data_IF_410676052023
#
_entry.id   IF_410676052023
#
_cell.length_a   1.000
_cell.length_b   1.000
_cell.length_c   1.000
_cell.angle_alpha   90.00
_cell.angle_beta   90.00
_cell.angle_gamma   90.00
#
_symmetry.space_group_name_H-M   'P 1'
#
loop_
_entity.id
_entity.type
_entity.pdbx_description
1 polymer ?
#
# COMPACT_ATOMS: atom_id res chain seq x y z
N UNK A 1 -3.03 -10.88 5.69
CA UNK A 1 -2.76 -9.37 6.54
C UNK A 1 -4.61 -8.87 6.77
N UNK A 2 -4.69 -8.29 8.01
CA UNK A 2 -6.06 -8.23 8.41
C UNK A 2 -6.91 -6.71 7.33
N UNK A 3 -5.99 -6.20 6.49
CA UNK A 3 -5.88 -4.84 6.24
C UNK A 3 -6.40 -4.85 4.63
N UNK A 4 -5.85 -6.50 4.21
CA UNK A 4 -6.39 -6.23 2.73
C UNK A 4 -4.92 -5.57 1.77
N UNK A 5 -3.79 -5.69 2.14
CA UNK A 5 -2.35 -4.89 1.71
C UNK A 5 -1.77 -6.29 1.19
N UNK A 6 -0.50 -5.98 0.58
CA UNK A 6 0.55 -6.52 0.18
C UNK A 6 1.44 -6.12 1.35
N UNK A 7 2.40 -6.85 1.61
CA UNK A 7 3.38 -6.51 2.67
C UNK A 7 4.13 -5.42 2.48
N UNK A 8 4.31 -4.69 0.80
CA UNK A 8 5.04 -3.62 0.60
C UNK A 8 4.35 -2.37 1.01
N UNK A 9 3.09 -2.75 0.40
CA UNK A 9 1.77 -1.56 0.29
C UNK A 9 1.83 -1.18 1.79
N UNK A 10 1.62 -2.15 2.44
CA UNK A 10 1.83 -1.89 3.94
C UNK A 10 2.72 -1.30 4.66
N UNK A 11 4.10 -1.93 4.46
CA UNK A 11 5.26 -1.00 5.05
C UNK A 11 5.27 0.50 4.33
N UNK A 12 4.83 0.64 3.03
CA UNK A 12 5.10 1.98 2.49
C UNK A 12 3.99 3.08 3.44
N UNK A 13 2.46 2.44 3.86
CA UNK A 13 1.35 3.54 4.20
C UNK A 13 2.82 3.18 6.25
N UNK A 14 3.20 2.22 6.99
CA UNK A 14 3.35 2.53 7.78
C UNK A 14 4.68 3.46 7.71
N UNK A 15 5.65 3.64 6.84
CA UNK A 15 6.64 4.64 6.99
C UNK A 15 5.92 5.90 6.84
N UNK A 16 5.29 6.37 6.32
CA UNK A 16 4.34 7.56 6.01
C UNK A 16 3.80 8.18 7.30
N UNK A 17 3.07 6.78 8.22
CA UNK A 17 2.32 7.09 9.55
C UNK A 17 3.52 7.59 10.33
N UNK A 18 4.82 6.68 10.56
CA UNK A 18 5.55 6.95 11.77
C UNK A 18 6.54 8.37 11.56
N UNK A 19 6.92 8.11 9.72
CA UNK A 19 7.92 9.22 9.39
C UNK A 19 7.29 10.56 8.98
N UNK A 20 5.97 10.88 8.62
CA UNK A 20 5.15 11.66 8.40
C UNK A 20 5.45 12.03 6.65
N UNK A 21 4.44 13.12 6.27
CA UNK A 21 4.65 13.53 4.65
C UNK A 21 6.40 13.70 4.24
N UNK A 22 6.70 13.25 3.10
CA UNK A 22 8.00 13.41 2.34
C UNK A 22 8.48 12.79 0.89
N UNK A 23 9.06 13.21 0.12
CA UNK A 23 9.01 13.07 -0.93
C UNK A 23 8.58 11.81 -1.68
N UNK A 24 8.40 10.89 -2.55
CA UNK A 24 8.00 9.46 -2.60
C UNK A 24 9.91 8.67 -3.21
N UNK A 25 10.50 9.14 -3.52
CA UNK A 25 11.98 8.72 -3.66
C UNK A 25 12.52 8.46 -2.45
N UNK A 26 12.23 9.21 -1.33
CA UNK A 26 12.83 9.45 0.36
C UNK A 26 12.35 7.95 0.59
N UNK A 27 10.73 8.09 0.64
CA UNK A 27 9.96 6.86 1.10
C UNK A 27 10.46 5.41 0.80
N UNK A 28 10.86 5.41 -0.97
CA UNK A 28 11.16 4.31 -1.39
C UNK A 28 12.65 3.79 -0.75
N UNK A 29 13.77 4.85 -0.41
CA UNK A 29 14.65 4.55 0.41
C UNK A 29 14.46 4.14 1.31
N UNK A 30 13.59 4.59 2.61
CA UNK A 30 13.60 4.00 4.08
C UNK A 30 12.92 2.60 3.42
N UNK A 31 12.19 2.39 2.77
CA UNK A 31 11.25 0.82 2.50
C UNK A 31 12.56 0.10 2.88
N UNK A 32 13.30 0.35 1.16
CA UNK A 32 14.64 -0.99 0.70
C UNK A 32 15.45 -0.49 1.72
N UNK A 33 15.68 0.22 2.85
CA UNK A 33 17.10 0.25 3.49
C UNK A 33 16.66 -0.35 4.76
N UNK A 34 15.37 -0.07 5.27
CA UNK A 34 15.32 -0.29 6.77
C UNK A 34 13.98 -0.75 7.44
N UNK A 35 13.13 -1.41 6.40
CA UNK A 35 11.63 -1.83 6.34
C UNK A 35 11.44 -3.03 5.84
N UNK A 36 12.25 -3.32 4.58
CA UNK A 36 12.01 -4.40 3.45
C UNK A 36 12.67 -5.89 3.77
N UNK A 37 12.43 -6.26 4.25
CA UNK A 37 12.86 -7.79 4.68
C UNK A 37 14.12 -8.45 3.37
N UNK A 38 13.45 -8.37 2.06
CA UNK A 38 13.72 -8.84 1.24
C UNK A 38 13.28 -7.57 0.43
N UNK A 39 14.72 -6.80 -0.24
CA UNK A 39 14.96 -6.14 -1.35
C UNK A 39 14.41 -6.77 -2.42
N UNK A 40 13.68 -6.51 -3.24
CA UNK A 40 13.41 -6.55 -4.63
C UNK A 40 13.08 -6.14 -5.43
N UNK A 41 12.30 -4.66 -4.91
CA UNK A 41 11.77 -3.45 -5.47
C UNK A 41 12.95 -2.45 -6.61
N UNK A 42 12.57 -2.37 -7.92
CA UNK A 42 13.12 -1.18 -8.08
C UNK A 42 12.22 -0.05 -7.80
N UNK A 43 12.72 1.07 -7.92
CA UNK A 43 12.09 2.28 -7.66
C UNK A 43 11.17 2.68 -8.90
N UNK A 44 11.02 2.64 -9.82
CA UNK A 44 10.14 2.73 -10.96
C UNK A 44 9.14 1.43 -10.51
N UNK A 45 9.29 0.21 -10.12
CA UNK A 45 8.47 -1.01 -9.80
C UNK A 45 7.49 -0.45 -8.54
N UNK A 46 8.48 0.70 -7.52
CA UNK A 46 7.45 1.48 -6.29
C UNK A 46 6.70 2.10 -6.92
N UNK A 47 7.18 3.23 -7.39
CA UNK A 47 6.67 4.15 -7.90
C UNK A 47 5.13 3.63 -8.45
N UNK A 48 4.83 2.62 -9.94
CA UNK A 48 3.80 1.93 -10.15
C UNK A 48 2.69 1.26 -8.96
N UNK A 49 3.67 0.74 -8.21
CA UNK A 49 3.16 0.18 -6.93
C UNK A 49 2.15 0.76 -5.93
N UNK A 50 2.65 2.44 -5.86
CA UNK A 50 1.93 3.26 -5.30
C UNK A 50 0.57 3.77 -5.68
N UNK A 51 0.78 3.69 -7.45
CA UNK A 51 -0.38 4.31 -8.32
C UNK A 51 -1.54 4.05 -7.78
N UNK A 52 -1.88 2.50 -7.52
CA UNK A 52 -3.50 2.52 -7.38
C UNK A 52 -4.00 2.75 -5.58
N UNK A 53 -2.92 3.23 -4.59
CA UNK A 53 -3.02 4.01 -3.81
C UNK A 53 -3.01 5.14 -3.51
N UNK A 54 -2.78 6.18 -4.70
CA UNK A 54 -2.99 7.01 -4.57
C UNK A 54 -4.16 7.53 -5.65
N UNK A 55 -4.50 6.93 -6.95
CA UNK A 55 -5.72 7.31 -7.41
C UNK A 55 -6.89 6.35 -7.48
N UNK A 56 -6.82 5.54 -6.00
CA UNK A 56 -8.20 4.93 -5.93
C UNK A 56 -9.23 6.40 -5.49
N UNK A 57 -10.41 5.97 -5.97
CA UNK A 57 -11.81 7.15 -5.52
C UNK A 57 -11.33 7.20 -4.26
N UNK A 58 -11.00 6.63 -3.36
CA UNK A 58 -10.74 6.90 -1.53
C UNK A 58 -9.58 6.55 -1.26
N UNK A 59 -8.25 7.57 -1.72
CA UNK A 59 -6.66 7.42 -2.00
C UNK A 59 -6.40 6.96 -0.49
N UNK A 60 -5.40 6.20 0.06
CA UNK A 60 -4.57 5.63 0.76
C UNK A 60 -3.74 6.65 0.89
N UNK A 61 -3.12 7.04 -0.07
CA UNK A 61 -1.74 8.17 0.17
C UNK A 61 -2.30 9.69 -1.21
N UNK A 62 -2.14 10.62 -0.40
CA UNK A 62 -2.16 11.40 -1.48
C UNK A 62 -0.72 12.36 -1.64
N UNK A 63 -0.72 12.54 -2.92
CA UNK A 63 0.45 13.08 -3.79
C UNK A 63 0.22 14.79 -4.46
N UNK A 64 0.99 15.07 -3.37
CA UNK A 64 1.21 16.84 -4.02
C UNK A 64 2.38 17.02 -4.55
N UNK A 65 2.37 17.99 -5.46
CA UNK A 65 3.10 19.09 -6.03
C UNK A 65 3.50 18.19 -7.41
N UNK A 66 2.58 17.58 -8.01
CA UNK A 66 2.30 16.97 -9.56
C UNK A 66 3.43 17.39 -10.55
N UNK A 67 3.93 19.03 -11.07
CA UNK A 67 4.49 19.54 -11.46
C UNK A 67 5.72 19.28 -11.40
N UNK A 68 5.83 18.39 -9.96
CA UNK A 68 7.67 17.92 -9.98
C UNK A 68 7.63 16.58 -10.60
N UNK A 69 8.97 16.13 -10.99
CA UNK A 69 9.17 15.01 -11.09
C UNK A 69 8.73 14.04 -10.36
N UNK A 70 8.59 12.63 -10.14
CA UNK A 70 7.86 11.85 -9.38
C UNK A 70 8.27 11.36 -8.29
N UNK A 71 9.73 11.16 -7.99
CA UNK A 71 10.50 10.78 -7.23
C UNK A 71 10.36 11.90 -6.27
N UNK A 72 10.14 13.60 -6.52
CA UNK A 72 10.54 14.74 -5.49
C UNK A 72 9.07 14.77 -4.96
N UNK A 73 7.89 14.51 -5.92
CA UNK A 73 6.48 14.65 -5.06
C UNK A 73 6.38 13.85 -3.51
N UNK A 74 5.58 15.22 -2.90
CA UNK A 74 5.38 14.64 -1.20
C UNK A 74 4.15 14.04 -1.62
N UNK A 75 4.53 12.77 -1.13
CA UNK A 75 3.06 11.71 -0.51
C UNK A 75 2.93 12.02 0.70
N UNK A 76 2.16 11.67 1.31
CA UNK A 76 1.65 11.47 2.77
C UNK A 76 0.20 10.62 3.18
N UNK A 77 0.40 9.87 4.12
CA UNK A 77 -0.79 9.11 4.42
C UNK A 77 -2.23 9.97 4.79
N UNK A 78 -3.32 9.59 4.06
CA UNK A 78 -4.47 9.75 4.58
C UNK A 78 -5.54 9.54 5.44
N UNK A 79 -6.31 9.77 5.83
CA UNK A 79 -7.01 8.88 6.59
C UNK A 79 -8.19 8.01 6.23
N UNK A 80 -7.77 7.37 5.22
CA UNK A 80 -8.82 6.39 4.95
C UNK A 80 -7.11 5.35 4.69
N UNK A 81 -6.16 5.50 4.52
CA UNK A 81 -5.18 4.83 4.85
C UNK A 81 -4.85 4.75 6.59
N UNK A 82 -4.41 5.08 7.06
CA UNK A 82 -4.74 5.10 8.53
C UNK A 82 -5.99 3.63 8.96
N UNK A 83 -7.26 4.08 8.76
CA UNK A 83 -8.14 3.16 8.74
C UNK A 83 -7.38 1.69 8.74
N UNK A 84 -7.24 1.58 7.35
CA UNK A 84 -6.82 0.45 6.52
C UNK A 84 -5.80 -0.05 7.57
N UNK A 85 -4.30 0.48 8.33
CA UNK A 85 -3.84 0.11 8.81
C UNK A 85 -4.03 -0.46 10.23
N UNK A 86 -5.21 0.08 10.60
CA UNK A 86 -5.77 0.13 12.10
C UNK A 86 -6.76 -1.63 11.68
N UNK A 87 -7.18 -1.86 10.56
CA UNK A 87 -7.96 -2.53 10.25
C UNK A 87 -9.42 -2.39 10.24
N UNK A 88 -10.10 -1.13 10.13
CA UNK A 88 -11.39 -0.61 9.70
C UNK A 88 -11.60 -0.24 9.07
N UNK A 89 -11.35 -1.00 7.46
CA UNK A 89 -11.30 -0.48 6.31
C UNK A 89 -10.51 -1.99 5.50
N UNK A 90 -10.25 -2.37 4.73
CA UNK A 90 -9.80 -3.24 3.69
C UNK A 90 -9.34 -2.68 2.26
N UNK A 91 -8.12 -2.96 2.78
CA UNK A 91 -7.37 -2.12 1.53
C UNK A 91 -7.64 -2.54 0.15
N UNK A 92 -7.97 -3.91 -0.23
CA UNK A 92 -8.57 -4.26 -1.58
C UNK A 92 -9.65 -3.71 -2.06
N UNK A 93 -11.05 -3.83 -0.94
CA UNK A 93 -11.93 -2.66 -1.32
C UNK A 93 -11.85 -1.56 -1.99
N UNK A 94 -10.85 -0.31 -1.07
CA UNK A 94 -10.71 0.98 -1.39
C UNK A 94 -10.09 1.22 -2.24
N UNK A 95 -8.77 0.23 -2.69
CA UNK A 95 -7.99 0.42 -4.23
C UNK A 95 -9.24 -0.27 -5.32
N UNK A 96 -10.16 -0.72 -4.76
CA UNK A 96 -10.72 -1.24 -6.05
C UNK A 96 -10.46 -1.78 -7.43
N UNK A 97 -9.10 -2.41 -7.18
CA UNK A 97 -8.48 -2.59 -8.53
C UNK A 97 -8.21 -4.22 -8.35
N UNK A 98 -8.00 -4.88 -9.22
CA UNK A 98 -7.98 -6.81 -9.60
C UNK A 98 -6.53 -7.09 -8.88
N UNK A 99 -6.13 -7.77 -7.85
CA UNK A 99 -4.88 -8.07 -7.38
C UNK A 99 -4.36 -9.41 -8.07
N UNK A 100 -3.09 -9.90 -8.47
CA UNK A 100 -2.53 -11.04 -8.47
C UNK A 100 -1.61 -11.78 -7.34
N UNK A 101 -1.70 -12.79 -6.84
CA UNK A 101 -0.81 -13.71 -5.82
C UNK A 101 -0.92 -14.64 -5.52
N UNK A 102 0.54 -15.23 -6.66
CA UNK A 102 0.71 -16.51 -7.26
C UNK A 102 0.10 -17.10 -7.86
N UNK A 103 -0.18 -16.74 -8.94
CA UNK A 103 -1.12 -17.17 -9.95
C UNK A 103 -2.59 -17.40 -8.81
N UNK A 104 -3.03 -16.59 -8.45
CA UNK A 104 -4.69 -16.25 -8.01
C UNK A 104 -4.90 -14.76 -8.23
N UNK A 105 -6.39 -14.58 -8.22
CA UNK A 105 -6.68 -13.33 -8.83
C UNK A 105 -7.40 -12.76 -7.38
N UNK A 106 -7.32 -11.97 -7.01
CA UNK A 106 -8.16 -11.01 -6.31
C UNK A 106 -8.99 -10.19 -6.99
N UNK A 107 -10.32 -10.15 -6.95
CA UNK A 107 -11.14 -9.22 -6.83
C UNK A 107 -12.00 -8.44 -5.66
N UNK A 108 -12.06 -7.31 -6.23
CA UNK A 108 -13.00 -6.66 -4.69
C UNK A 108 -13.86 -6.78 -4.80
N UNK A 109 -15.03 -7.64 -3.29
CA UNK A 109 -16.28 -7.38 -3.68
C UNK A 109 -16.15 -9.00 -3.52
N UNK A 110 -15.31 -9.53 -4.21
CA UNK A 110 -15.31 -11.35 -4.30
C UNK A 110 -14.95 -12.21 -3.19
N UNK A 111 -15.55 -13.17 -2.56
CA UNK A 111 -15.07 -13.99 -1.24
C UNK A 111 -13.60 -14.22 -1.91
N UNK A 112 -12.53 -14.55 -0.84
CA UNK A 112 -11.14 -15.11 -1.26
C UNK A 112 -10.61 -15.49 0.02
N UNK A 113 -9.28 -16.03 0.08
CA UNK A 113 -8.13 -16.36 1.35
C UNK A 113 -7.27 -15.19 1.41
N UNK A 114 -7.25 -14.78 2.67
CA UNK A 114 -6.66 -13.99 3.87
C UNK A 114 -5.86 -14.37 4.52
N UNK A 115 -5.16 -13.98 4.99
CA UNK A 115 -4.44 -14.06 6.11
C UNK A 115 -4.44 -13.26 7.40
N UNK A 116 -4.95 -13.99 8.75
CA UNK A 116 -5.20 -13.16 10.06
C UNK A 116 -3.85 -12.13 10.43
N UNK A 117 -4.07 -11.44 11.65
CA UNK A 117 -3.26 -11.22 12.33
C UNK A 117 -2.03 -11.86 13.27
N UNK A 118 -2.55 -13.45 13.18
CA UNK A 118 -1.70 -14.43 13.42
C UNK A 118 -1.23 -15.34 12.51
N UNK A 119 -1.23 -14.76 11.27
CA UNK A 119 -0.90 -15.60 9.64
C UNK A 119 -1.66 -16.87 9.51
N UNK A 120 -2.75 -16.86 9.72
CA UNK A 120 -3.25 -18.50 9.85
C UNK A 120 -4.06 -17.92 8.32
N UNK A 121 -4.65 -18.63 7.90
CA UNK A 121 -5.61 -18.84 6.28
C UNK A 121 -7.26 -18.61 7.24
N UNK A 122 -7.65 -17.36 6.54
CA UNK A 122 -8.86 -17.00 6.43
C UNK A 122 -9.84 -17.16 5.35
N UNK A 123 -11.41 -17.28 5.13
CA UNK A 123 -11.99 -17.43 4.14
C UNK A 123 -12.34 -15.88 4.42
N UNK A 124 -12.46 -14.99 3.44
CA UNK A 124 -13.30 -13.51 3.35
C UNK A 124 -14.09 -14.13 2.16
N UNK A 125 -15.14 -13.34 2.97
CA UNK A 125 -16.38 -13.21 1.68
C UNK A 125 -17.62 -12.49 2.06
#
# INVERSE_FOLDING_TARGET
MVDGLSLTERLSLEILRDLGPMPMGKAFGVLMMQREPLPFLGDLMFHALLRPLIDAERPLIHEGEQQLAWPQRVVSLTEEGERVLAGQAYGLELIGQERWVGGVRLVPGQAHWALDEALQPVWRG
#
